data_IF_422937056227
#
_entry.id   IF_422937056227
#
_cell.length_a   1.000
_cell.length_b   1.000
_cell.length_c   1.000
_cell.angle_alpha   90.00
_cell.angle_beta   90.00
_cell.angle_gamma   90.00
#
_symmetry.space_group_name_H-M   'P 1'
#
loop_
_entity.id
_entity.type
_entity.pdbx_description
1 polymer ?
#
# COMPACT_ATOMS: atom_id res chain seq x y z
N UNK A 1 -5.44 3.76 -14.84
CA UNK A 1 -5.80 2.69 -13.61
C UNK A 1 -4.47 3.84 -12.75
N UNK A 2 -4.94 3.97 -11.78
CA UNK A 2 -4.28 4.24 -10.55
C UNK A 2 -3.55 3.54 -9.43
N UNK A 3 -2.97 3.94 -8.50
CA UNK A 3 -2.03 2.91 -7.83
C UNK A 3 -2.76 2.07 -6.82
N UNK A 4 -3.87 3.13 -6.52
CA UNK A 4 -4.91 2.10 -5.99
C UNK A 4 -5.49 0.71 -6.60
N UNK A 5 -6.16 0.66 -7.80
CA UNK A 5 -6.34 -0.37 -8.57
C UNK A 5 -5.08 -1.08 -8.78
N UNK A 6 -3.90 -0.52 -8.91
CA UNK A 6 -2.74 -1.37 -9.22
C UNK A 6 -2.37 -2.51 -8.02
N UNK A 7 -2.58 -2.10 -7.11
CA UNK A 7 -2.25 -2.41 -5.52
C UNK A 7 -3.42 -3.79 -5.48
N UNK A 8 -4.98 -2.89 -5.74
CA UNK A 8 -5.80 -4.19 -5.31
C UNK A 8 -5.82 -5.16 -6.08
N UNK A 9 -5.34 -5.53 -7.61
CA UNK A 9 -5.38 -6.42 -8.20
C UNK A 9 -4.28 -7.45 -7.85
N UNK A 10 -3.13 -6.83 -7.77
CA UNK A 10 -2.35 -7.56 -7.13
C UNK A 10 -1.94 -8.88 -5.59
N UNK A 11 -2.66 -7.67 -4.81
CA UNK A 11 -3.09 -8.04 -3.51
C UNK A 11 -4.18 -9.16 -3.33
N UNK A 12 -5.22 -8.75 -4.50
CA UNK A 12 -6.38 -10.44 -4.62
C UNK A 12 -6.11 -11.07 -5.51
N UNK A 13 -4.79 -11.02 -6.13
CA UNK A 13 -4.28 -12.28 -6.79
C UNK A 13 -3.35 -13.01 -6.11
N UNK A 14 -2.57 -12.48 -5.34
CA UNK A 14 -1.46 -12.99 -4.37
C UNK A 14 -1.98 -13.53 -3.29
N UNK A 15 -2.90 -12.64 -2.73
CA UNK A 15 -3.49 -13.04 -1.35
C UNK A 15 -4.64 -13.83 -1.17
N UNK A 16 -5.78 -13.77 -2.23
CA UNK A 16 -6.90 -14.08 -2.22
C UNK A 16 -7.67 -13.50 -0.77
N UNK A 17 -7.59 -12.51 -0.42
CA UNK A 17 -8.12 -11.67 1.08
C UNK A 17 -9.67 -11.70 1.09
N UNK A 18 -10.10 -12.43 2.06
CA UNK A 18 -11.45 -11.72 2.65
C UNK A 18 -12.17 -11.06 2.77
N UNK A 19 -10.90 -9.46 3.14
CA UNK A 19 -11.32 -8.28 3.38
C UNK A 19 -10.05 -7.56 2.70
N UNK A 20 -10.46 -7.14 1.85
CA UNK A 20 -9.32 -5.81 0.94
C UNK A 20 -9.84 -4.02 1.48
N UNK A 21 -9.15 -3.59 2.39
CA UNK A 21 -9.47 -1.53 2.38
C UNK A 21 -7.94 -1.34 1.72
N UNK A 22 -8.12 -0.27 0.63
CA UNK A 22 -6.97 0.55 0.75
C UNK A 22 -7.60 1.98 0.56
N UNK A 23 -6.83 3.15 1.16
CA UNK A 23 -7.23 4.31 1.55
C UNK A 23 -5.92 4.72 1.63
N UNK A 24 -6.14 6.15 0.48
CA UNK A 24 -5.15 6.89 -0.06
C UNK A 24 -5.09 8.07 1.40
N UNK A 25 -4.04 8.24 2.04
CA UNK A 25 -3.85 9.21 3.12
C UNK A 25 -2.93 10.13 2.52
N UNK A 26 -2.80 10.27 1.27
CA UNK A 26 -1.59 11.45 0.68
C UNK A 26 -2.14 12.77 1.10
N UNK A 27 -3.54 13.22 1.02
CA UNK A 27 -4.02 14.41 1.01
C UNK A 27 -3.67 15.15 2.58
N UNK A 28 -3.32 14.03 3.73
CA UNK A 28 -2.93 14.59 5.16
C UNK A 28 -1.70 15.08 5.05
N UNK A 29 -0.98 14.62 4.04
CA UNK A 29 0.70 15.18 4.22
C UNK A 29 0.75 16.48 3.64
N UNK A 30 0.30 16.99 2.74
CA UNK A 30 0.23 18.33 1.82
C UNK A 30 0.70 19.27 2.78
N UNK A 31 0.23 19.39 3.77
CA UNK A 31 0.72 20.54 5.20
C UNK A 31 2.43 20.86 4.98
N UNK A 32 3.29 19.40 4.82
CA UNK A 32 4.69 18.94 4.98
C UNK A 32 5.27 19.40 3.89
N UNK A 33 4.68 19.32 2.49
CA UNK A 33 5.24 19.74 1.41
C UNK A 33 6.17 20.91 0.95
N UNK A 34 6.25 21.43 2.12
CA UNK A 34 7.38 23.11 1.94
C UNK A 34 8.64 22.91 0.55
N UNK A 35 8.94 21.73 0.49
CA UNK A 35 9.90 21.21 -0.83
C UNK A 35 9.08 20.48 -2.27
N UNK A 36 8.79 20.70 -2.60
CA UNK A 36 8.11 20.22 -4.49
C UNK A 36 9.46 19.87 -5.16
N UNK A 37 9.94 18.33 -4.58
CA UNK A 37 11.13 18.10 -5.55
C UNK A 37 11.10 18.16 -7.18
N UNK A 38 11.86 18.74 -7.54
CA UNK A 38 11.84 18.77 -9.24
C UNK A 38 10.90 17.20 -9.63
N UNK A 39 10.90 16.13 -9.23
CA UNK A 39 10.56 14.62 -9.83
C UNK A 39 8.53 14.71 -8.91
N UNK A 40 8.34 15.42 -8.27
CA UNK A 40 7.21 15.87 -7.73
C UNK A 40 6.18 16.62 -9.11
N UNK A 41 6.98 17.53 -9.91
CA UNK A 41 6.60 17.88 -10.93
C UNK A 41 6.87 17.26 -12.07
N UNK A 42 7.95 16.37 -12.35
CA UNK A 42 7.91 15.53 -13.21
C UNK A 42 6.99 14.47 -13.78
N UNK A 43 6.06 14.50 -12.69
CA UNK A 43 4.87 12.92 -12.43
C UNK A 43 3.67 14.21 -13.12
N UNK A 44 3.12 13.64 -14.00
CA UNK A 44 2.12 13.67 -14.47
C UNK A 44 0.62 14.37 -13.52
N UNK A 45 0.04 15.02 -14.19
CA UNK A 45 -1.08 15.79 -12.90
C UNK A 45 -1.92 14.84 -12.35
N UNK A 46 -1.61 13.46 -12.23
CA UNK A 46 -2.31 12.48 -11.68
C UNK A 46 -2.10 11.87 -10.64
N UNK A 47 -0.42 12.32 -10.04
CA UNK A 47 0.82 10.83 -9.18
C UNK A 47 0.79 12.21 -8.21
N UNK A 48 0.16 13.32 -8.29
CA UNK A 48 1.07 14.39 -7.17
C UNK A 48 0.00 13.86 -5.77
N UNK A 49 0.65 12.84 -5.12
CA UNK A 49 -0.08 12.65 -3.88
C UNK A 49 -1.07 10.74 -3.90
N UNK A 50 -0.01 10.46 -4.51
CA UNK A 50 -0.06 8.75 -4.22
C UNK A 50 0.72 7.83 -3.95
N UNK A 51 1.41 8.73 -2.58
CA UNK A 51 2.29 8.77 -2.12
C UNK A 51 2.32 7.90 -0.02
N UNK A 52 0.99 7.95 -0.15
CA UNK A 52 1.11 7.36 1.36
C UNK A 52 -0.32 6.84 1.32
N UNK A 53 -0.72 5.69 1.64
CA UNK A 53 -1.39 4.77 1.54
C UNK A 53 -2.02 4.00 2.92
N UNK A 54 -3.08 3.87 3.42
CA UNK A 54 -3.32 2.75 4.77
C UNK A 54 -4.42 1.45 3.88
N UNK A 55 -3.35 0.17 4.45
CA UNK A 55 -3.88 -0.85 3.88
C UNK A 55 -4.55 -1.57 5.12
N UNK A 56 -5.84 -2.63 4.95
CA UNK A 56 -6.60 -3.32 5.81
C UNK A 56 -6.71 -4.68 4.96
N UNK A 57 -5.97 -5.58 5.48
CA UNK A 57 -5.93 -7.08 4.75
C UNK A 57 -6.17 -8.07 5.79
N UNK A 58 -7.21 -9.01 5.68
CA UNK A 58 -7.72 -10.35 6.32
C UNK A 58 -7.67 -11.36 4.93
N UNK A 59 -6.56 -12.32 5.37
CA UNK A 59 -6.38 -13.27 4.78
C UNK A 59 -5.64 -14.50 5.39
N UNK A 60 -6.19 -15.87 4.74
CA UNK A 60 -5.82 -17.35 5.58
C UNK A 60 -3.97 -17.14 5.47
N UNK A 61 -3.33 -16.51 4.69
CA UNK A 61 -1.94 -16.31 3.89
C UNK A 61 -1.19 -15.80 5.07
N UNK A 62 -2.14 -15.58 6.03
CA UNK A 62 -1.05 -14.81 7.37
C UNK A 62 -1.90 -15.39 8.85
N UNK A 63 -2.74 -16.53 8.51
CA UNK A 63 -2.64 -17.44 9.88
C UNK A 63 -1.42 -18.42 10.11
N UNK A 64 -0.34 -18.05 11.43
CA UNK A 64 0.04 -18.81 11.54
C UNK A 64 1.58 -18.29 11.45
N UNK A 65 1.73 -16.79 10.50
CA UNK A 65 2.66 -15.87 10.33
C UNK A 65 2.81 -14.59 11.69
N UNK A 66 3.93 -14.88 12.07
CA UNK A 66 4.25 -13.37 12.54
C UNK A 66 4.00 -12.07 12.01
N UNK A 67 3.72 -11.41 12.80
CA UNK A 67 3.91 -9.81 12.32
C UNK A 67 4.46 -9.11 11.12
N UNK A 68 6.03 -9.35 11.54
CA UNK A 68 7.06 -9.10 10.32
C UNK A 68 7.09 -9.88 9.24
N UNK A 69 6.86 -10.74 9.51
CA UNK A 69 6.71 -11.55 8.22
C UNK A 69 5.52 -11.77 7.03
N UNK A 70 4.22 -10.69 7.64
CA UNK A 70 3.15 -10.78 7.09
C UNK A 70 3.62 -9.37 6.19
N UNK A 71 4.35 -8.24 7.33
CA UNK A 71 4.79 -6.96 6.70
C UNK A 71 5.48 -7.18 5.84
N UNK A 72 6.66 -7.88 5.86
CA UNK A 72 7.55 -8.56 4.47
C UNK A 72 6.82 -9.17 3.46
N UNK A 73 6.22 -9.83 3.24
CA UNK A 73 5.49 -10.81 2.28
C UNK A 73 4.72 -9.41 1.43
N UNK A 74 3.76 -8.34 2.17
CA UNK A 74 2.70 -7.14 1.35
C UNK A 74 3.82 -6.77 0.70
N UNK A 75 5.34 -6.10 1.31
CA UNK A 75 6.20 -5.27 0.79
C UNK A 75 6.70 -5.70 -0.33
N UNK A 76 7.18 -7.09 -0.40
CA UNK A 76 7.52 -7.97 -1.73
C UNK A 76 6.13 -7.95 -2.67
N UNK A 77 5.60 -7.79 -2.38
CA UNK A 77 4.59 -8.01 -3.37
C UNK A 77 4.32 -6.24 -4.36
N UNK A 78 4.36 -5.36 -3.14
CA UNK A 78 4.44 -4.30 -3.78
C UNK A 78 5.70 -3.49 -3.88
N UNK A 79 6.39 -3.97 -4.28
CA UNK A 79 8.15 -3.45 -4.43
C UNK A 79 8.30 -2.74 -5.69
N UNK A 80 7.49 -2.82 -6.99
CA UNK A 80 7.58 -2.33 -8.08
C UNK A 80 6.99 -0.63 -7.16
N UNK A 81 5.60 -0.98 -6.42
CA UNK A 81 4.89 0.16 -6.36
C UNK A 81 5.85 1.62 -5.48
N UNK A 82 7.06 0.87 -4.81
CA UNK A 82 7.98 1.30 -4.03
C UNK A 82 8.81 2.29 -5.10
N UNK A 83 8.89 1.36 -6.12
CA UNK A 83 10.37 1.65 -7.08
C UNK A 83 9.56 2.73 -7.84
N UNK A 84 8.41 3.07 -8.25
CA UNK A 84 7.47 3.83 -9.06
C UNK A 84 7.17 4.98 -7.90
N UNK A 85 7.89 5.10 -6.72
CA UNK A 85 7.50 6.37 -5.97
C UNK A 85 6.41 6.21 -5.30
N UNK A 86 5.69 5.32 -4.59
CA UNK A 86 5.20 5.18 -3.19
C UNK A 86 6.45 5.56 -2.02
N UNK A 87 5.86 6.07 -1.26
CA UNK A 87 6.74 6.76 -0.05
C UNK A 87 6.65 5.73 1.69
N UNK A 88 5.05 5.44 2.08
CA UNK A 88 4.79 4.26 2.69
C UNK A 88 3.38 3.83 2.81
N UNK A 89 3.98 3.25 3.51
CA UNK A 89 2.63 2.24 3.92
C UNK A 89 2.35 1.66 5.01
N UNK A 90 1.12 1.92 5.69
CA UNK A 90 0.43 1.80 7.20
C UNK A 90 -0.50 0.10 6.48
N UNK A 91 0.33 -0.73 6.91
CA UNK A 91 -0.41 -2.03 7.01
C UNK A 91 -1.00 -2.27 8.12
N UNK A 92 -2.19 -2.90 8.39
CA UNK A 92 -3.27 -3.75 9.56
C UNK A 92 -3.48 -5.36 8.83
N UNK A 93 -2.68 -6.37 8.99
CA UNK A 93 -2.61 -7.37 8.37
C UNK A 93 -3.60 -8.47 9.47
N UNK A 94 -4.32 -9.25 9.02
CA UNK A 94 -4.63 -10.13 9.81
C UNK A 94 -4.87 -11.80 9.15
N UNK A 95 -5.23 -12.43 9.81
CA UNK A 95 -5.21 -13.97 9.97
C UNK A 95 -7.10 -14.13 10.23
N UNK A 96 -7.30 -15.08 9.30
CA UNK A 96 -8.60 -15.50 9.59
C UNK A 96 -9.05 -16.39 10.14
N UNK A 97 -8.14 -16.70 11.28
CA UNK A 97 -8.08 -18.03 11.94
C UNK A 97 -6.79 -17.21 13.17
N UNK A 98 -7.74 -15.74 13.70
CA UNK A 98 -7.37 -14.84 14.97
C UNK A 98 -7.60 -15.98 16.20
N UNK A 99 -6.77 -16.61 16.60
CA UNK A 99 -6.98 -17.14 17.54
C UNK A 99 -6.79 -16.28 18.96
#
# INVERSE_FOLDING_TARGET
>A
MTRAERMKAMLEEALMPSQLEIHDESARHRHHAHARSAQQEARGPGQVGETHYRLHIVSRHFDGMKPVERHRLVHQLLAAEFESGLHALSLTLKGEISA
#
